data_IF_004344244892
#
_entry.id   IF_004344244892
#
_cell.length_a   1.000
_cell.length_b   1.000
_cell.length_c   1.000
_cell.angle_alpha   90.00
_cell.angle_beta   90.00
_cell.angle_gamma   90.00
#
_symmetry.space_group_name_H-M   'P 1'
#
loop_
_entity.id
_entity.type
_entity.pdbx_description
1 polymer ?
#
# COMPACT_ATOMS: atom_id res chain seq x y z
N UNK A 1 -13.93 -7.45 -14.37
CA UNK A 1 -15.13 -6.27 -13.90
C UNK A 1 -14.84 -4.80 -13.98
N UNK A 2 -15.04 -4.21 -14.99
CA UNK A 2 -14.97 -2.46 -14.98
C UNK A 2 -14.97 -2.34 -13.88
N UNK A 3 -14.59 -1.23 -12.80
CA UNK A 3 -15.47 -0.39 -11.62
C UNK A 3 -15.75 1.06 -12.79
N UNK A 4 -17.67 1.06 -12.42
CA UNK A 4 -17.82 2.38 -13.46
C UNK A 4 -18.16 3.38 -12.93
N UNK A 5 -17.15 3.46 -11.31
CA UNK A 5 -16.63 4.45 -10.68
C UNK A 5 -15.68 5.64 -10.76
N UNK A 6 -14.45 4.24 -12.02
CA UNK A 6 -13.23 5.02 -11.87
C UNK A 6 -12.96 6.23 -13.02
N UNK A 7 -12.43 7.61 -12.29
CA UNK A 7 -12.74 8.88 -12.97
C UNK A 7 -11.52 8.99 -13.98
N UNK A 8 -10.32 8.57 -13.70
CA UNK A 8 -9.47 8.79 -14.03
C UNK A 8 -7.98 7.94 -13.12
N UNK A 9 -7.15 7.87 -13.77
CA UNK A 9 -5.78 7.78 -13.57
C UNK A 9 -4.40 8.68 -14.06
N UNK A 10 -3.40 8.68 -13.36
CA UNK A 10 -1.91 9.00 -13.82
C UNK A 10 -1.04 8.19 -13.11
N UNK A 11 0.44 8.51 -14.11
CA UNK A 11 1.62 7.83 -13.52
C UNK A 11 2.36 8.94 -12.80
N UNK A 12 3.18 8.40 -12.11
CA UNK A 12 3.77 9.63 -11.48
C UNK A 12 5.39 8.58 -10.54
N UNK A 13 6.76 9.72 -11.15
CA UNK A 13 7.96 9.34 -10.76
C UNK A 13 7.94 9.17 -9.02
N UNK A 14 8.83 7.94 -8.61
CA UNK A 14 8.72 7.80 -6.79
C UNK A 14 10.71 7.44 -7.22
N UNK A 15 11.11 7.47 -6.00
CA UNK A 15 12.34 7.14 -5.52
C UNK A 15 12.21 5.31 -5.57
N UNK A 16 11.20 4.87 -5.35
CA UNK A 16 11.26 3.26 -5.80
C UNK A 16 11.00 2.68 -7.49
N UNK A 17 10.63 4.02 -8.53
CA UNK A 17 10.49 3.76 -9.74
C UNK A 17 8.95 4.81 -10.14
N UNK A 18 8.39 4.08 -11.40
CA UNK A 18 7.06 4.73 -11.65
C UNK A 18 5.84 4.14 -11.48
N UNK A 19 4.94 4.71 -10.09
CA UNK A 19 4.17 4.20 -9.77
C UNK A 19 2.83 5.00 -10.63
N UNK A 20 1.48 4.43 -9.99
CA UNK A 20 -0.07 4.76 -10.58
C UNK A 20 -0.79 4.96 -9.04
N UNK A 21 -1.63 5.92 -9.67
CA UNK A 21 -2.65 6.40 -8.97
C UNK A 21 -4.28 6.40 -9.46
N UNK A 22 -4.98 5.50 -9.29
CA UNK A 22 -6.54 5.57 -9.73
C UNK A 22 -7.40 6.26 -8.85
N UNK A 23 -8.55 6.84 -9.54
CA UNK A 23 -9.93 7.41 -8.49
C UNK A 23 -11.19 7.76 -8.97
N UNK A 24 -11.37 7.92 -7.96
CA UNK A 24 -12.87 7.88 -8.13
C UNK A 24 -13.54 9.67 -7.45
N UNK A 25 -14.67 9.97 -7.87
CA UNK A 25 -15.27 11.03 -7.41
C UNK A 25 -15.36 11.09 -5.40
N UNK A 26 -15.11 9.87 -5.19
CA UNK A 26 -15.12 9.84 -3.70
C UNK A 26 -13.90 9.57 -3.00
N UNK A 27 -12.51 9.35 -3.70
CA UNK A 27 -11.33 9.30 -3.10
C UNK A 27 -10.43 8.33 -4.17
N UNK A 28 -9.60 8.18 -3.27
CA UNK A 28 -8.47 7.09 -4.31
C UNK A 28 -9.40 5.61 -4.47
N UNK A 29 -9.32 5.11 -5.61
CA UNK A 29 -9.46 3.66 -6.09
C UNK A 29 -8.05 2.74 -5.36
N UNK A 30 -7.21 3.16 -6.19
CA UNK A 30 -5.97 2.50 -6.20
C UNK A 30 -4.59 3.05 -5.89
N UNK A 31 -3.59 2.73 -5.81
CA UNK A 31 -2.19 3.02 -6.25
C UNK A 31 -1.36 1.36 -6.34
N UNK A 32 -0.70 2.08 -7.63
CA UNK A 32 -0.41 0.49 -8.09
C UNK A 32 1.57 0.77 -8.07
N UNK A 33 2.15 0.31 -7.08
CA UNK A 33 3.29 0.37 -7.09
C UNK A 33 4.30 -0.83 -8.47
N UNK A 34 5.35 0.03 -8.61
CA UNK A 34 5.98 0.15 -10.04
C UNK A 34 6.09 -1.27 -10.30
N UNK A 35 5.73 -1.35 -11.55
CA UNK A 35 5.54 -2.90 -12.33
C UNK A 35 7.40 -2.82 -13.34
N UNK A 36 7.57 -3.70 -13.81
CA UNK A 36 9.14 -3.14 -14.30
C UNK A 36 9.43 -2.28 -15.34
N UNK A 37 8.58 -1.72 -15.67
CA UNK A 37 8.58 -0.71 -16.69
C UNK A 37 7.62 -0.09 -16.69
N UNK A 38 7.66 1.71 -16.96
CA UNK A 38 6.80 2.69 -16.75
C UNK A 38 5.26 2.19 -17.30
N UNK A 39 5.38 1.69 -18.41
CA UNK A 39 4.32 1.08 -19.30
C UNK A 39 3.59 -0.14 -19.20
N UNK A 40 4.26 -0.85 -18.66
CA UNK A 40 3.61 -2.01 -17.89
C UNK A 40 2.68 -1.50 -16.51
N UNK A 41 3.08 -0.73 -15.51
CA UNK A 41 2.73 -0.22 -14.54
C UNK A 41 1.86 0.91 -15.25
N UNK A 42 1.75 1.37 -16.39
CA UNK A 42 0.35 2.15 -16.96
C UNK A 42 -0.77 0.68 -17.49
N UNK A 43 -0.34 -0.20 -18.15
CA UNK A 43 -0.92 -1.42 -18.18
C UNK A 43 -2.32 -2.31 -17.50
N UNK A 44 -0.91 -1.88 -16.16
CA UNK A 44 -1.77 -2.36 -15.38
C UNK A 44 -2.77 -1.80 -14.60
N UNK A 45 -2.64 -0.23 -14.32
CA UNK A 45 -3.80 0.30 -14.09
C UNK A 45 -5.19 0.17 -15.11
N UNK A 46 -4.61 0.46 -16.81
CA UNK A 46 -5.73 0.36 -17.23
C UNK A 46 -6.70 -1.02 -17.77
N UNK A 47 -5.95 -1.99 -17.08
CA UNK A 47 -6.53 -3.23 -17.22
C UNK A 47 -7.53 -3.57 -16.02
N UNK A 48 -6.66 -2.96 -14.90
CA UNK A 48 -7.78 -2.47 -13.22
C UNK A 48 -8.72 -2.09 -13.31
N UNK A 49 -8.62 -0.59 -13.83
CA UNK A 49 -9.56 0.03 -13.78
C UNK A 49 -9.77 0.80 -15.15
N UNK A 50 -10.57 -0.15 -16.11
CA UNK A 50 -10.82 -0.27 -17.12
C UNK A 50 -11.61 1.31 -17.85
N UNK A 51 -12.18 1.39 -16.96
CA UNK A 51 -13.49 2.87 -17.20
C UNK A 51 -12.04 4.18 -17.18
N UNK A 52 -11.38 4.15 -16.37
CA UNK A 52 -10.46 5.23 -15.88
C UNK A 52 -9.60 5.80 -17.18
N UNK A 53 -9.92 7.15 -17.30
CA UNK A 53 -9.44 7.71 -18.30
C UNK A 53 -7.93 8.09 -17.85
N UNK A 54 -6.30 8.39 -18.63
CA UNK A 54 -5.50 8.56 -18.04
C UNK A 54 -5.49 10.22 -18.28
N UNK A 55 -4.96 10.79 -17.11
CA UNK A 55 -5.41 12.47 -16.89
C UNK A 55 -4.92 12.99 -15.92
N UNK A 56 -5.31 14.65 -16.04
CA UNK A 56 -4.36 15.41 -14.95
C UNK A 56 -5.19 14.93 -13.38
N UNK A 57 -4.37 15.04 -12.26
CA UNK A 57 -4.60 14.48 -10.79
C UNK A 57 -5.66 16.05 -10.75
N UNK A 58 -6.87 15.51 -9.87
CA UNK A 58 -7.15 16.35 -9.15
C UNK A 58 -6.73 17.23 -8.14
N UNK A 59 -6.91 18.20 -7.74
CA UNK A 59 -5.82 18.86 -6.59
C UNK A 59 -6.11 17.92 -5.47
N UNK A 60 -7.24 17.19 -4.75
CA UNK A 60 -7.35 16.17 -4.02
C UNK A 60 -6.02 14.99 -4.08
N UNK A 61 -6.04 14.35 -5.32
CA UNK A 61 -4.98 13.39 -5.90
C UNK A 61 -4.11 13.57 -6.09
N UNK A 62 -3.66 15.21 -6.26
CA UNK A 62 -2.38 15.34 -6.91
C UNK A 62 -1.77 16.15 -5.05
N UNK A 63 -2.24 15.92 -4.54
CA UNK A 63 -2.30 16.57 -2.68
C UNK A 63 -1.30 14.82 -2.35
N UNK A 64 -2.66 14.23 -2.47
CA UNK A 64 -2.15 13.03 -1.80
C UNK A 64 -0.87 11.87 -2.58
N UNK A 65 -0.46 12.77 -4.00
CA UNK A 65 0.77 11.68 -4.49
C UNK A 65 1.74 12.59 -3.68
N UNK A 66 1.71 13.55 -3.65
CA UNK A 66 2.67 15.27 -3.25
C UNK A 66 3.05 14.00 -2.02
N UNK A 67 2.24 13.86 -0.95
CA UNK A 67 2.54 13.32 0.54
C UNK A 67 2.97 11.76 0.21
N UNK A 68 2.35 10.30 -0.62
CA UNK A 68 3.58 9.51 -1.12
C UNK A 68 4.91 9.77 -1.17
N UNK A 69 4.59 11.15 -2.29
CA UNK A 69 6.52 11.27 -2.61
C UNK A 69 7.38 12.17 -1.26
N UNK A 70 6.82 12.66 -0.65
CA UNK A 70 6.89 13.00 0.90
C UNK A 70 7.93 11.79 1.68
N UNK A 71 6.80 11.27 1.80
CA UNK A 71 6.93 9.88 2.37
C UNK A 71 7.91 8.88 1.88
N UNK A 72 7.79 8.69 0.69
CA UNK A 72 8.80 7.70 -0.22
C UNK A 72 10.07 8.74 -0.06
N UNK A 73 10.48 9.85 -0.18
CA UNK A 73 11.54 10.93 0.17
C UNK A 73 12.40 10.66 2.01
N UNK A 74 11.37 10.10 2.41
CA UNK A 74 11.95 9.58 4.34
C UNK A 74 11.47 10.44 4.89
N UNK A 75 10.59 11.21 4.42
CA UNK A 75 9.46 12.43 5.16
C UNK A 75 8.47 11.37 6.35
N UNK A 76 8.36 11.98 7.81
CA UNK A 76 7.28 11.26 8.68
C UNK A 76 5.55 11.58 8.10
N UNK A 77 5.30 11.46 6.99
CA UNK A 77 4.26 12.02 6.77
C UNK A 77 2.97 10.58 7.10
N UNK A 78 2.19 11.18 7.40
CA UNK A 78 0.83 10.08 7.81
C UNK A 78 0.31 10.51 6.47
N UNK A 79 -0.45 9.71 5.83
CA UNK A 79 -1.32 9.49 5.33
C UNK A 79 -2.90 8.83 5.61
N UNK A 80 -2.98 8.74 6.70
CA UNK A 80 -4.61 7.78 7.32
C UNK A 80 -5.92 8.60 7.04
N UNK A 81 -5.77 10.04 6.47
CA UNK A 81 -6.74 11.08 6.72
C UNK A 81 -7.25 11.00 5.08
N UNK A 82 -6.11 10.22 3.71
CA UNK A 82 -6.65 10.91 2.38
C UNK A 82 -7.49 9.89 1.96
N UNK A 83 -8.75 9.98 1.74
CA UNK A 83 -9.95 9.77 1.25
C UNK A 83 -9.97 8.33 0.11
N UNK A 84 -10.46 7.45 1.02
CA UNK A 84 -10.07 6.17 -0.51
C UNK A 84 -11.58 5.69 -0.18
N UNK A 85 -11.71 5.38 -1.81
CA UNK A 85 -12.90 4.75 -2.40
C UNK A 85 -12.88 3.13 -2.16
N UNK A 86 -13.41 2.33 -1.42
CA UNK A 86 -13.17 0.87 -1.30
C UNK A 86 -14.62 0.30 -1.27
N UNK A 87 -15.11 0.72 -1.70
CA UNK A 87 -16.80 -0.05 -1.31
C UNK A 87 -17.02 -0.97 -2.21
N UNK A 88 -15.99 -1.43 -3.23
CA UNK A 88 -16.19 -2.81 -3.73
C UNK A 88 -15.04 -4.27 -2.90
N UNK A 89 -14.55 -3.53 -2.33
CA UNK A 89 -13.75 -3.96 -1.26
C UNK A 89 -14.76 -5.21 -0.54
N UNK A 90 -14.27 -6.16 -0.16
CA UNK A 90 -14.82 -7.06 0.88
C UNK A 90 -14.95 -6.24 2.54
N UNK A 91 -16.31 -6.31 3.28
CA UNK A 91 -16.14 -5.58 4.03
C UNK A 91 -15.00 -6.16 5.77
N UNK A 92 -14.98 -7.32 5.55
CA UNK A 92 -13.22 -7.72 6.10
C UNK A 92 -12.60 -7.10 5.97
N UNK A 93 -12.25 -7.21 4.78
CA UNK A 93 -10.90 -6.07 4.00
C UNK A 93 -10.77 -5.26 4.28
N UNK A 94 -12.13 -4.28 4.32
CA UNK A 94 -12.04 -2.82 4.70
C UNK A 94 -11.38 -2.18 6.15
N UNK A 95 -12.47 -3.46 6.94
CA UNK A 95 -11.97 -3.51 8.78
C UNK A 95 -10.14 -3.96 9.00
N UNK A 96 -9.20 -4.40 8.03
CA UNK A 96 -8.32 -5.20 7.74
C UNK A 96 -7.64 -3.46 7.87
N UNK A 97 -7.75 -3.31 6.50
CA UNK A 97 -6.99 -1.89 5.82
C UNK A 97 -6.99 -0.72 6.78
N UNK A 98 -8.32 -0.31 7.40
CA UNK A 98 -8.25 0.40 8.68
C UNK A 98 -7.40 0.36 9.45
N UNK A 99 -7.57 -0.84 10.47
CA UNK A 99 -6.74 -1.01 11.49
C UNK A 99 -5.15 -0.91 10.85
N UNK A 100 -4.48 -1.86 9.45
CA UNK A 100 -3.34 -1.26 8.88
C UNK A 100 -2.68 0.24 8.64
N UNK A 101 -3.95 1.09 8.40
CA UNK A 101 -3.62 2.72 8.34
C UNK A 101 -3.25 3.19 9.78
N UNK A 102 -3.53 2.89 10.53
CA UNK A 102 -3.37 3.12 11.91
C UNK A 102 -1.70 3.07 12.58
N UNK A 103 -0.60 2.64 11.55
CA UNK A 103 0.39 1.96 11.96
C UNK A 103 1.23 2.95 11.26
N UNK A 104 1.78 4.06 12.07
CA UNK A 104 2.72 5.01 11.57
C UNK A 104 3.63 4.91 11.03
N UNK A 105 4.76 5.78 10.22
CA UNK A 105 5.77 5.52 8.98
C UNK A 105 6.82 4.85 10.13
N UNK A 106 7.63 4.03 9.75
CA UNK A 106 8.95 3.74 10.52
C UNK A 106 8.16 2.41 11.77
N UNK A 107 7.13 2.08 11.78
CA UNK A 107 6.58 1.34 12.62
C UNK A 107 6.02 -0.09 11.76
N UNK A 108 5.69 -0.89 12.76
CA UNK A 108 5.19 -2.58 12.04
C UNK A 108 4.09 -3.12 13.11
N UNK A 109 3.41 -3.72 12.41
CA UNK A 109 2.66 -4.72 13.27
C UNK A 109 2.68 -5.91 12.58
N UNK A 110 2.11 -7.45 13.11
CA UNK A 110 2.25 -8.56 12.95
C UNK A 110 0.52 -8.86 12.43
N UNK A 111 0.33 -9.95 11.40
CA UNK A 111 -0.65 -10.45 11.07
C UNK A 111 -1.47 -10.51 12.24
N UNK A 112 -1.20 -11.04 13.20
CA UNK A 112 -1.83 -11.70 14.80
C UNK A 112 -1.98 -10.61 15.05
N UNK A 113 -1.75 -9.63 15.27
CA UNK A 113 -1.65 -7.92 16.64
C UNK A 113 -2.92 -7.94 15.46
N UNK A 114 -3.20 -7.53 14.25
CA UNK A 114 -4.29 -7.00 13.38
C UNK A 114 -5.17 -7.57 13.69
N UNK A 115 -5.09 -9.31 13.86
CA UNK A 115 -6.65 -9.84 13.91
C UNK A 115 -7.01 -10.29 15.12
N UNK A 116 -6.00 -9.53 15.88
CA UNK A 116 -6.36 -9.01 17.74
C UNK A 116 -7.60 -7.81 18.12
N UNK A 117 -7.02 -6.98 17.45
CA UNK A 117 -7.37 -6.20 17.25
C UNK A 117 -8.97 -6.05 16.70
N UNK A 118 -9.34 -6.89 15.41
CA UNK A 118 -10.29 -7.11 15.09
C UNK A 118 -11.25 -7.73 15.72
N UNK A 119 -10.87 -8.31 17.03
CA UNK A 119 -11.35 -9.28 17.32
C UNK A 119 -11.54 -10.93 17.17
N UNK A 120 -10.66 -11.19 15.78
CA UNK A 120 -10.85 -12.66 15.25
C UNK A 120 -9.20 -13.20 15.65
N UNK A 121 -8.59 -13.35 16.49
CA UNK A 121 -7.37 -13.69 16.80
C UNK A 121 -6.60 -14.81 16.39
N UNK A 122 -7.55 -15.54 16.00
CA UNK A 122 -7.27 -16.75 14.65
C UNK A 122 -6.71 -16.68 13.40
N UNK A 123 -7.86 -15.14 12.73
CA UNK A 123 -7.58 -15.61 11.16
C UNK A 123 -6.50 -14.45 10.67
N UNK A 124 -5.20 -14.63 11.49
CA UNK A 124 -3.95 -13.87 11.00
C UNK A 124 -4.30 -14.27 9.46
N UNK A 125 -4.08 -15.40 9.13
CA UNK A 125 -4.27 -16.06 7.52
C UNK A 125 -5.24 -15.01 6.36
N UNK A 126 -6.18 -14.88 7.24
CA UNK A 126 -7.19 -14.36 6.35
C UNK A 126 -7.21 -12.40 6.63
N UNK A 127 -6.07 -12.18 7.72
CA UNK A 127 -5.88 -10.79 7.43
C UNK A 127 -4.42 -10.75 6.70
N UNK A 128 -3.41 -11.88 6.27
CA UNK A 128 -2.75 -11.68 5.26
C UNK A 128 -2.91 -11.78 3.93
N UNK A 129 -4.13 -12.49 3.62
CA UNK A 129 -5.21 -12.43 2.09
C UNK A 129 -6.01 -10.78 1.68
N UNK A 130 -6.49 -10.42 3.12
CA UNK A 130 -6.59 -9.45 2.69
C UNK A 130 -5.64 -8.21 2.21
N UNK A 131 -4.81 -8.16 2.88
CA UNK A 131 -3.35 -7.49 2.77
C UNK A 131 -2.81 -7.59 1.53
N UNK A 132 -3.07 -8.82 0.82
CA UNK A 132 -2.49 -9.24 -0.35
C UNK A 132 -3.17 -9.26 -1.56
N UNK A 133 -4.52 -8.28 -1.20
CA UNK A 133 -5.50 -8.02 -2.51
C UNK A 133 -5.37 -6.51 -2.04
N UNK A 134 -4.48 -5.76 -1.45
CA UNK A 134 -4.85 -4.11 -1.24
C UNK A 134 -4.80 -3.49 -2.30
N UNK A 135 -6.05 -2.89 -2.67
CA UNK A 135 -5.70 -1.77 -4.39
C UNK A 135 -4.51 -0.38 -4.03
N UNK A 136 -4.57 -0.49 -2.83
CA UNK A 136 -3.61 0.77 -2.44
C UNK A 136 -3.23 0.96 -1.84
N UNK A 137 -1.63 0.30 -2.21
CA UNK A 137 -0.50 0.12 -1.54
C UNK A 137 0.20 1.81 -1.22
N UNK A 138 0.82 1.63 -0.26
CA UNK A 138 1.40 2.74 0.54
C UNK A 138 0.44 3.44 1.26
N UNK A 139 -0.88 4.12 0.92
CA UNK A 139 -1.33 4.58 1.65
C UNK A 139 -2.09 3.58 2.45
N UNK A 140 -2.56 2.14 2.16
CA UNK A 140 -3.40 0.76 3.02
C UNK A 140 -1.40 0.67 3.01
N UNK A 141 -1.06 0.65 4.53
CA UNK A 141 0.58 0.52 4.64
C UNK A 141 0.84 -1.29 4.25
N UNK A 142 0.21 -1.92 3.64
CA UNK A 142 0.37 -3.23 3.38
C UNK A 142 1.95 -3.87 3.88
N UNK A 143 2.63 -3.00 3.51
CA UNK A 143 4.13 -3.12 4.23
C UNK A 143 4.75 -3.37 5.38
N UNK A 144 3.77 -2.43 6.17
CA UNK A 144 4.40 -2.47 8.04
C UNK A 144 3.92 -3.44 8.79
N UNK A 145 3.11 -4.86 7.76
CA UNK A 145 2.67 -5.83 8.30
C UNK A 145 3.17 -6.66 7.96
N UNK A 146 3.53 -7.64 8.94
CA UNK A 146 5.29 -8.25 8.93
C UNK A 146 4.52 -10.13 9.53
N UNK A 147 5.24 -10.95 9.57
CA UNK A 147 4.88 -12.02 10.30
C UNK A 147 5.16 -12.68 11.33
N UNK A 148 4.78 -13.37 12.10
CA UNK A 148 5.25 -13.69 13.66
C UNK A 148 6.75 -13.38 13.59
N UNK A 149 7.24 -12.79 14.82
CA UNK A 149 8.68 -12.67 14.87
C UNK A 149 9.48 -11.65 13.91
N UNK A 150 8.61 -10.81 13.12
CA UNK A 150 8.98 -9.79 12.60
C UNK A 150 9.80 -10.89 10.81
N UNK A 151 8.90 -11.85 11.07
CA UNK A 151 9.81 -12.34 9.47
C UNK A 151 8.89 -11.59 8.50
N UNK A 152 9.31 -11.39 7.02
CA UNK A 152 8.73 -10.50 6.07
C UNK A 152 8.03 -11.81 5.24
N UNK A 153 6.49 -11.48 5.53
CA UNK A 153 5.52 -12.00 4.51
C UNK A 153 5.63 -11.74 3.44
N UNK A 154 4.98 -12.46 2.45
CA UNK A 154 4.69 -12.14 1.17
C UNK A 154 4.26 -10.69 0.98
N UNK A 155 4.83 -10.15 0.03
CA UNK A 155 4.27 -8.86 -0.94
C UNK A 155 3.98 -9.19 -2.41
N UNK A 156 2.80 -9.10 -2.48
CA UNK A 156 2.47 -9.25 -4.07
C UNK A 156 3.05 -7.84 -5.12
N UNK A 157 3.59 -7.16 -5.00
CA UNK A 157 3.79 -6.20 -6.06
C UNK A 157 5.08 -6.73 -6.46
N UNK A 158 5.40 -6.49 -7.62
CA UNK A 158 6.72 -6.38 -8.30
C UNK A 158 7.90 -6.05 -7.80
N UNK A 159 9.14 -7.10 -7.42
CA UNK A 159 9.91 -7.22 -6.26
C UNK A 159 9.66 -7.69 -5.00
N UNK A 160 8.42 -8.35 -4.72
CA UNK A 160 8.13 -9.23 -3.52
C UNK A 160 8.65 -8.53 -2.26
N UNK A 161 9.02 -9.09 -1.89
CA UNK A 161 10.05 -9.16 -0.41
C UNK A 161 10.51 -7.96 -0.53
N UNK A 162 11.54 -7.80 -1.67
CA UNK A 162 13.09 -6.55 -1.85
C UNK A 162 12.27 -5.36 -1.75
N UNK A 163 10.78 -5.09 -2.42
CA UNK A 163 10.05 -3.69 -2.23
C UNK A 163 9.49 -3.14 -1.14
N UNK A 164 9.07 -4.18 -0.47
CA UNK A 164 8.62 -4.60 0.87
C UNK A 164 9.73 -4.10 1.73
N UNK A 165 10.44 -4.87 1.68
CA UNK A 165 12.18 -4.10 2.50
C UNK A 165 12.52 -2.72 2.03
N UNK A 166 12.31 -2.09 0.73
CA UNK A 166 12.85 -0.99 0.54
C UNK A 166 11.75 0.02 0.97
N UNK A 167 10.90 0.06 0.81
CA UNK A 167 9.75 0.74 1.32
C UNK A 167 9.67 1.54 2.87
N UNK A 168 10.22 0.22 3.79
CA UNK A 168 10.25 0.18 5.33
C UNK A 168 11.62 0.95 5.37
N UNK A 169 12.55 0.05 4.63
CA UNK A 169 13.99 1.26 5.18
C UNK A 169 13.96 2.50 4.71
N UNK A 170 13.34 3.13 3.91
CA UNK A 170 12.70 4.26 3.69
C UNK A 170 12.15 5.11 4.73
N UNK A 171 11.44 4.74 5.01
CA UNK A 171 10.74 4.79 6.19
C UNK A 171 11.62 5.12 7.48
N UNK A 172 12.68 4.46 7.57
CA UNK A 172 13.56 4.34 9.21
C UNK A 172 13.06 2.87 9.79
N UNK A 173 12.11 2.17 9.66
CA UNK A 173 11.53 1.50 10.43
C UNK A 173 12.82 0.14 10.83
N UNK A 174 12.74 0.99 12.02
CA UNK A 174 13.44 -0.23 12.90
C UNK A 174 12.95 -1.35 12.70
N UNK A 175 13.24 -2.69 12.37
CA UNK A 175 12.87 -4.28 12.41
C UNK A 175 12.47 -4.07 14.16
N UNK A 176 11.40 -3.88 14.20
CA UNK A 176 11.01 -4.48 15.60
C UNK A 176 10.89 -6.07 15.22
N UNK A 177 12.15 -6.45 16.32
CA UNK A 177 12.62 -8.09 15.99
C UNK A 177 13.67 -7.54 15.43
N UNK A 178 15.35 -6.96 15.47
CA UNK A 178 16.16 -7.03 15.25
C UNK A 178 16.54 -8.61 15.56
N UNK A 179 16.13 -9.20 14.76
CA UNK A 179 16.32 -10.53 14.52
C UNK A 179 17.64 -10.70 13.43
N UNK A 180 18.15 -11.40 13.51
CA UNK A 180 19.98 -12.01 12.31
C UNK A 180 19.63 -11.06 11.29
N UNK A 181 19.28 -10.94 10.59
CA UNK A 181 18.63 -10.30 9.12
C UNK A 181 19.10 -8.77 8.91
N UNK A 182 19.15 -8.11 10.18
CA UNK A 182 19.26 -6.62 9.96
C UNK A 182 21.49 -6.60 10.15
N UNK A 183 21.80 -7.47 11.34
CA UNK A 183 22.67 -7.68 11.70
C UNK A 183 24.18 -8.43 10.44
N UNK A 184 23.65 -8.70 9.77
CA UNK A 184 24.60 -9.49 8.45
C UNK A 184 24.48 -8.72 7.42
N UNK A 185 24.31 -7.40 7.27
CA UNK A 185 24.56 -6.30 6.01
C UNK A 185 25.48 -5.29 6.80
N UNK A 186 26.14 -5.20 7.72
CA UNK A 186 27.16 -4.30 7.93
C UNK A 186 28.45 -5.29 7.53
#
# INVERSE_FOLDING_TARGET
MTDPLASGFALFETPIGVCGIAWSPRGILGLQLPEATAGATRARLRRRWAGATESEPPAGVQRAIDRVLELLAGGAVDLGDIPLDLETAPEFHRKVYEVARTIPPGQTMTYGEIARKLGVPHESREVGQALGRNPVAIIVPCHRVLGADGKMGGFSANGGVATKRRILEIEGASAVGAGPLFERLK
#
